data_IF_873547974713
#
_entry.id   IF_873547974713
#
_cell.length_a   1.000
_cell.length_b   1.000
_cell.length_c   1.000
_cell.angle_alpha   90.00
_cell.angle_beta   90.00
_cell.angle_gamma   90.00
#
_symmetry.space_group_name_H-M   'P 1'
#
loop_
_entity.id
_entity.type
_entity.pdbx_description
1 polymer ?
#
# COMPACT_ATOMS: atom_id res chain seq x y z
N UNK A 1 -59.14 16.14 18.96
CA UNK A 1 -58.09 15.08 19.61
C UNK A 1 -57.44 15.06 18.19
N UNK A 2 -56.66 15.62 18.07
CA UNK A 2 -55.16 15.15 16.54
C UNK A 2 -54.03 15.66 16.58
N UNK A 3 -53.45 14.99 17.81
CA UNK A 3 -51.77 15.79 17.78
C UNK A 3 -50.93 14.82 16.48
N UNK A 4 -50.73 15.81 15.56
CA UNK A 4 -49.43 15.96 14.92
C UNK A 4 -47.98 15.07 14.79
N UNK A 5 -48.14 13.63 14.67
CA UNK A 5 -47.00 12.49 15.25
C UNK A 5 -46.00 13.22 14.54
N UNK A 6 -44.81 13.98 15.02
CA UNK A 6 -43.94 14.73 14.87
C UNK A 6 -42.48 13.02 14.62
N UNK A 7 -42.51 12.90 13.21
CA UNK A 7 -41.68 12.00 12.61
C UNK A 7 -40.34 12.32 13.47
N UNK A 8 -39.75 11.13 14.19
CA UNK A 8 -38.53 10.93 14.94
C UNK A 8 -37.75 11.09 13.56
N UNK A 9 -36.49 11.75 13.45
CA UNK A 9 -35.10 11.68 12.37
C UNK A 9 -34.63 10.36 12.99
N UNK A 10 -33.62 9.72 11.92
CA UNK A 10 -33.40 8.77 12.46
C UNK A 10 -32.17 9.06 12.62
N UNK A 11 -31.34 9.27 13.84
CA UNK A 11 -29.75 9.53 13.99
C UNK A 11 -28.87 8.27 13.10
N UNK A 12 -28.79 8.44 11.50
CA UNK A 12 -28.02 7.44 11.02
C UNK A 12 -26.27 7.69 11.90
N UNK A 13 -26.13 7.08 12.59
CA UNK A 13 -24.51 6.61 13.26
C UNK A 13 -23.35 6.07 11.75
N UNK A 14 -22.72 6.70 11.43
CA UNK A 14 -21.34 6.48 10.38
C UNK A 14 -20.81 5.42 10.94
N UNK A 15 -20.46 4.41 10.47
CA UNK A 15 -20.01 3.44 11.23
C UNK A 15 -18.62 3.87 10.58
N UNK A 16 -17.23 3.63 11.52
CA UNK A 16 -16.17 4.02 11.63
C UNK A 16 -15.03 2.93 10.37
N UNK A 17 -15.08 3.67 9.12
CA UNK A 17 -13.86 3.00 8.49
C UNK A 17 -12.35 2.81 8.77
N UNK A 18 -11.89 1.62 8.44
CA UNK A 18 -10.15 1.31 8.78
C UNK A 18 -10.04 2.50 8.09
N UNK A 19 -8.86 3.01 8.43
CA UNK A 19 -7.49 4.17 7.80
C UNK A 19 -7.48 3.42 6.94
N UNK A 20 -6.78 4.21 5.46
CA UNK A 20 -6.80 3.64 4.27
C UNK A 20 -5.01 4.09 4.22
N UNK A 21 -4.86 4.78 5.03
CA UNK A 21 -3.20 5.61 5.13
C UNK A 21 -2.48 4.89 5.65
N UNK A 22 -1.09 4.60 5.28
CA UNK A 22 0.27 4.07 5.56
C UNK A 22 1.19 5.00 5.89
N UNK A 23 2.09 4.67 6.86
CA UNK A 23 3.58 5.40 7.18
C UNK A 23 4.82 5.06 6.01
N UNK A 24 5.33 5.67 5.82
CA UNK A 24 6.48 6.12 4.27
C UNK A 24 7.86 5.64 5.32
N UNK A 25 8.42 4.70 4.79
CA UNK A 25 9.73 4.27 5.34
C UNK A 25 10.46 5.37 4.64
N UNK A 26 10.92 6.14 3.51
CA UNK A 26 11.50 7.42 3.57
C UNK A 26 11.05 8.73 3.79
N UNK A 27 10.30 8.97 4.39
CA UNK A 27 9.62 9.97 5.24
C UNK A 27 8.93 10.35 6.41
N UNK A 28 8.91 9.31 7.11
CA UNK A 28 7.68 9.13 8.48
C UNK A 28 6.58 9.59 8.20
N UNK A 29 6.24 10.29 7.17
CA UNK A 29 4.63 10.77 7.25
C UNK A 29 3.69 9.63 6.48
N UNK A 30 2.43 9.87 7.49
CA UNK A 30 1.32 8.69 7.27
C UNK A 30 0.64 9.63 6.03
N UNK A 31 1.20 9.43 4.36
CA UNK A 31 0.92 9.69 3.35
C UNK A 31 1.28 8.35 1.98
N UNK A 32 0.97 6.91 2.26
CA UNK A 32 0.76 6.44 1.61
C UNK A 32 -0.54 5.94 1.52
N UNK A 33 -1.23 5.91 0.14
CA UNK A 33 -2.32 5.27 -0.61
C UNK A 33 -2.07 4.48 -1.50
N UNK A 34 -2.88 3.01 -1.21
CA UNK A 34 -2.67 1.72 -1.82
C UNK A 34 -3.49 2.03 -2.81
N UNK A 35 -3.60 1.32 -4.01
CA UNK A 35 -4.73 1.13 -4.45
C UNK A 35 -4.90 -0.35 -5.82
N UNK A 36 -5.36 -1.12 -5.82
CA UNK A 36 -5.26 -2.35 -6.42
C UNK A 36 -6.49 -2.35 -7.35
N UNK A 37 -5.90 -3.04 -8.50
CA UNK A 37 -6.63 -2.61 -9.78
C UNK A 37 -6.10 -4.11 -10.89
N UNK A 38 -7.18 -4.71 -10.55
CA UNK A 38 -6.67 -6.49 -11.68
C UNK A 38 -5.51 -7.00 -11.18
N UNK A 39 -5.79 -7.27 -9.81
CA UNK A 39 -4.09 -7.61 -9.31
C UNK A 39 -3.26 -6.88 -9.55
N UNK A 40 -2.62 -5.86 -9.80
CA UNK A 40 -1.66 -4.64 -9.94
C UNK A 40 -1.95 -3.93 -8.50
N UNK A 41 -1.94 -3.95 -7.68
CA UNK A 41 -1.27 -2.85 -6.47
C UNK A 41 -0.23 -1.56 -6.63
N UNK A 42 -0.95 -0.47 -7.24
CA UNK A 42 -0.04 0.64 -7.21
C UNK A 42 0.03 1.67 -6.37
N UNK A 43 0.85 1.38 -5.11
CA UNK A 43 1.72 2.42 -4.12
C UNK A 43 2.11 4.01 -4.30
N UNK A 44 1.16 4.70 -3.64
CA UNK A 44 1.79 6.11 -4.20
C UNK A 44 2.14 7.06 -2.74
N UNK A 45 3.19 7.27 -2.51
CA UNK A 45 3.29 8.66 -1.51
C UNK A 45 3.30 10.57 -1.83
N UNK A 46 2.09 10.75 -1.27
CA UNK A 46 2.22 11.93 -1.03
C UNK A 46 2.78 12.92 -0.99
N UNK A 47 3.59 12.42 -0.12
CA UNK A 47 4.86 13.68 0.55
C UNK A 47 6.32 13.28 0.09
N UNK A 48 6.68 12.25 -0.78
CA UNK A 48 8.14 12.54 -1.85
C UNK A 48 7.59 12.10 -2.87
N UNK A 49 7.26 11.60 -3.28
CA UNK A 49 6.77 10.89 -4.67
C UNK A 49 6.75 9.83 -4.89
N UNK A 50 7.36 9.25 -4.17
CA UNK A 50 7.42 7.52 -4.31
C UNK A 50 6.12 7.08 -5.24
N UNK A 51 6.68 6.38 -6.30
CA UNK A 51 5.56 5.59 -6.80
C UNK A 51 5.98 3.84 -7.18
N UNK A 52 5.30 2.90 -7.01
CA UNK A 52 5.54 1.25 -7.05
C UNK A 52 4.21 0.82 -7.42
N UNK A 53 4.84 -0.38 -8.33
CA UNK A 53 4.00 -0.95 -8.79
C UNK A 53 4.05 -2.23 -8.60
N UNK A 54 3.02 -3.33 -8.40
CA UNK A 54 3.31 -4.52 -7.40
C UNK A 54 2.52 -5.72 -7.65
N UNK A 55 2.90 -6.66 -8.67
CA UNK A 55 1.80 -7.26 -8.86
C UNK A 55 1.60 -8.50 -7.87
N UNK A 56 -0.01 -8.30 -7.30
CA UNK A 56 -0.01 -8.84 -5.69
C UNK A 56 -1.73 -9.57 -6.08
N UNK A 57 -1.77 -11.35 -5.29
CA UNK A 57 -2.95 -11.65 -5.84
C UNK A 57 -4.00 -11.36 -5.49
N UNK A 58 -5.26 -11.62 -5.88
CA UNK A 58 -6.65 -10.68 -5.56
C UNK A 58 -7.04 -10.84 -4.38
N UNK A 59 -6.58 -11.47 -3.32
CA UNK A 59 -6.64 -12.04 -1.99
C UNK A 59 -5.91 -11.00 -1.28
N UNK A 60 -5.29 -10.17 -1.72
CA UNK A 60 -4.38 -9.38 -0.92
C UNK A 60 -5.05 -8.33 -0.53
N UNK A 61 -5.33 -7.34 0.75
CA UNK A 61 -6.08 -6.31 1.33
C UNK A 61 -4.67 -5.15 0.88
N UNK A 62 -5.43 -4.18 1.49
CA UNK A 62 -4.21 -2.46 0.75
C UNK A 62 -3.46 -2.94 2.26
N UNK A 63 -3.20 -3.39 3.66
CA UNK A 63 -2.85 -3.54 4.57
C UNK A 63 -1.33 -4.40 4.09
N UNK A 64 -1.87 -5.65 3.13
CA UNK A 64 -1.02 -6.80 2.79
C UNK A 64 0.01 -6.41 1.59
N UNK A 65 -0.35 -5.71 0.50
CA UNK A 65 0.29 -4.91 -0.18
C UNK A 65 1.16 -4.08 0.30
N UNK A 66 1.14 -3.46 1.36
CA UNK A 66 1.90 -2.36 2.29
C UNK A 66 3.25 -2.91 2.81
N UNK A 67 2.34 -4.19 3.54
CA UNK A 67 3.58 -4.96 4.44
C UNK A 67 5.12 -5.79 3.14
N UNK A 68 4.64 -5.97 1.81
CA UNK A 68 4.92 -6.71 0.91
C UNK A 68 6.52 -5.33 0.34
N UNK A 69 5.39 -4.00 -0.01
CA UNK A 69 6.26 -2.83 -0.20
C UNK A 69 7.66 -2.58 0.72
N UNK A 70 6.97 -2.71 2.35
CA UNK A 70 8.05 -2.21 3.06
C UNK A 70 9.70 -3.48 2.95
N UNK A 71 9.11 -4.53 2.58
CA UNK A 71 10.02 -5.93 2.46
C UNK A 71 10.69 -5.29 1.46
N UNK A 72 10.32 -5.15 0.40
CA UNK A 72 11.03 -4.85 -0.96
C UNK A 72 11.38 -3.35 -0.74
N UNK A 73 11.35 -2.27 0.26
CA UNK A 73 12.04 -1.07 0.16
C UNK A 73 13.17 -1.56 1.16
N UNK A 74 13.16 -2.19 1.97
CA UNK A 74 14.00 -2.55 3.23
C UNK A 74 15.07 -3.38 2.26
N UNK A 75 14.38 -4.40 1.18
CA UNK A 75 15.50 -4.90 0.46
C UNK A 75 16.58 -4.01 -0.73
N UNK A 76 16.37 -3.03 -0.92
CA UNK A 76 16.55 -1.91 -1.68
C UNK A 76 16.39 -1.91 -3.24
N UNK A 77 14.84 -2.75 -3.66
CA UNK A 77 14.63 -3.37 -4.73
C UNK A 77 13.61 -2.09 -5.54
N UNK A 78 13.61 -1.07 -4.90
CA UNK A 78 12.75 -0.13 -5.32
C UNK A 78 13.28 0.90 -6.18
N UNK A 79 13.13 0.85 -7.79
CA UNK A 79 13.12 1.67 -8.62
C UNK A 79 12.44 3.06 -8.19
N UNK A 80 13.11 4.08 -7.60
CA UNK A 80 12.39 5.44 -7.60
C UNK A 80 12.04 6.10 -8.27
N UNK A 81 11.27 6.10 -9.13
CA UNK A 81 10.88 6.91 -10.18
C UNK A 81 10.60 8.88 -9.86
N UNK A 82 11.66 8.74 -8.85
CA UNK A 82 11.60 10.51 -8.75
C UNK A 82 11.24 11.08 -10.57
N UNK A 83 9.89 11.91 -10.39
CA UNK A 83 9.65 12.61 -11.50
C UNK A 83 10.84 14.27 -11.64
N UNK A 84 12.21 13.84 -11.53
CA UNK A 84 13.01 14.58 -12.08
C UNK A 84 12.70 14.69 -13.96
N UNK A 85 12.85 15.67 -13.97
CA UNK A 85 12.69 16.08 -15.65
C UNK A 85 14.02 16.28 -15.90
N UNK A 86 15.00 15.37 -15.91
CA UNK A 86 16.02 15.40 -16.96
C UNK A 86 16.83 13.58 -16.72
N UNK A 87 16.81 13.34 -18.22
CA UNK A 87 17.52 12.08 -18.37
C UNK A 87 18.59 11.72 -18.00
N UNK A 88 18.91 10.89 -17.30
CA UNK A 88 19.92 10.08 -17.41
C UNK A 88 19.49 8.39 -17.32
N UNK A 89 19.86 7.68 -18.30
CA UNK A 89 20.09 6.21 -18.09
C UNK A 89 21.02 5.66 -17.47
N UNK A 90 20.22 4.91 -16.59
CA UNK A 90 21.69 4.11 -15.82
C UNK A 90 20.93 2.56 -15.41
N UNK A 91 21.09 1.84 -16.27
CA UNK A 91 21.36 0.11 -16.14
C UNK A 91 21.51 -0.19 -14.58
N UNK A 92 21.26 -1.22 -14.21
CA UNK A 92 22.41 -1.75 -12.98
C UNK A 92 21.50 -3.36 -13.18
N UNK A 93 22.23 -4.52 -13.97
CA UNK A 93 21.90 -5.68 -13.65
C UNK A 93 22.86 -6.09 -11.92
N UNK A 94 21.99 -6.79 -11.01
CA UNK A 94 22.51 -7.30 -10.15
C UNK A 94 22.12 -8.47 -10.14
N UNK A 95 22.29 -9.87 -10.52
CA UNK A 95 21.80 -11.56 -10.18
C UNK A 95 22.08 -11.94 -8.89
N UNK A 96 21.11 -12.20 -7.97
CA UNK A 96 21.27 -12.81 -6.67
C UNK A 96 20.42 -13.37 -5.90
N UNK A 97 21.11 -14.73 -5.59
CA UNK A 97 20.10 -15.89 -5.60
C UNK A 97 19.66 -15.69 -4.05
N UNK A 98 18.49 -16.32 -4.13
CA UNK A 98 18.40 -15.96 -2.33
C UNK A 98 17.95 -18.01 -2.00
N UNK A 99 19.00 -18.63 -1.63
CA UNK A 99 18.84 -20.28 -1.26
C UNK A 99 17.31 -20.18 -0.47
N UNK A 100 16.87 -21.37 -0.59
CA UNK A 100 15.92 -22.10 -0.22
C UNK A 100 16.39 -22.69 0.97
N UNK A 101 15.33 -21.81 2.51
CA UNK A 101 15.63 -22.50 3.42
C UNK A 101 14.44 -23.71 3.55
N UNK A 102 14.84 -24.92 3.75
CA UNK A 102 14.22 -25.99 3.69
C UNK A 102 13.20 -26.15 5.05
N UNK A 103 12.40 -26.20 4.96
CA UNK A 103 11.31 -26.40 6.63
C UNK A 103 11.44 -27.42 6.78
N UNK A 104 12.75 -27.84 7.98
CA UNK A 104 12.43 -28.65 8.88
C UNK A 104 11.20 -29.00 9.80
N UNK A 105 10.59 -30.21 9.35
CA UNK A 105 9.96 -31.36 9.94
C UNK A 105 9.80 -31.06 11.80
N UNK A 106 9.36 -30.92 12.23
CA UNK A 106 8.98 -30.69 13.78
C UNK A 106 8.15 -32.11 13.96
N UNK A 107 8.96 -33.40 15.06
CA UNK A 107 7.77 -34.26 15.66
C UNK A 107 7.01 -34.50 16.08
#
# INVERSE_FOLDING_TARGET
MGGKRRKRTKIIRVKPKLPKTFECPRCGKVSISVKIKDNIATITCGSCGLYTEIEVPSVFDEANAYSKFIDMYLEGRLQIKERTNENTEEENEIEGESEEIPHGQVK
#
